data_IF_832628127111
#
_entry.id   IF_832628127111
#
_cell.length_a   1.000
_cell.length_b   1.000
_cell.length_c   1.000
_cell.angle_alpha   90.00
_cell.angle_beta   90.00
_cell.angle_gamma   90.00
#
_symmetry.space_group_name_H-M   'P 1'
#
loop_
_entity.id
_entity.type
_entity.pdbx_description
1 polymer ?
#
# COMPACT_ATOMS: atom_id res chain seq x y z
N UNK A 1 18.72 -11.33 -22.75
CA UNK A 1 18.66 -12.55 -22.51
C UNK A 1 18.28 -12.67 -21.34
N UNK A 2 17.43 -12.70 -20.41
CA UNK A 2 17.24 -13.28 -19.07
C UNK A 2 17.80 -14.29 -18.43
N UNK A 3 18.64 -14.56 -17.65
CA UNK A 3 19.21 -15.92 -17.15
C UNK A 3 17.71 -16.75 -16.71
N UNK A 4 17.31 -17.65 -17.38
CA UNK A 4 15.87 -18.31 -16.49
C UNK A 4 16.18 -18.43 -14.85
N UNK A 5 17.34 -19.02 -14.99
CA UNK A 5 17.31 -18.95 -13.19
C UNK A 5 17.32 -17.94 -12.64
N UNK A 6 17.40 -16.62 -12.84
CA UNK A 6 17.52 -15.28 -12.23
C UNK A 6 16.13 -14.45 -12.24
N UNK A 7 15.70 -14.95 -13.68
CA UNK A 7 14.16 -14.69 -13.50
C UNK A 7 13.44 -15.01 -12.17
N UNK A 8 13.40 -17.03 -12.43
CA UNK A 8 12.71 -17.56 -11.26
C UNK A 8 13.29 -17.21 -9.77
N UNK A 9 14.15 -16.87 -9.24
CA UNK A 9 14.73 -16.21 -8.13
C UNK A 9 14.07 -15.33 -8.05
N UNK A 10 13.66 -14.22 -8.86
CA UNK A 10 13.65 -13.26 -8.60
C UNK A 10 11.70 -12.88 -8.54
N UNK A 11 11.30 -13.77 -9.18
CA UNK A 11 9.87 -14.42 -9.22
C UNK A 11 9.65 -15.13 -7.60
N UNK A 12 10.18 -15.73 -6.93
CA UNK A 12 10.15 -16.27 -5.67
C UNK A 12 10.14 -14.80 -4.50
N UNK A 13 11.57 -14.51 -4.44
CA UNK A 13 11.46 -13.48 -3.68
C UNK A 13 10.05 -12.70 -3.91
N UNK A 14 9.54 -12.25 -4.62
CA UNK A 14 8.41 -11.50 -5.08
C UNK A 14 7.07 -12.05 -4.15
N UNK A 15 7.11 -13.25 -4.20
CA UNK A 15 6.03 -14.14 -4.01
C UNK A 15 6.06 -14.35 -2.74
N UNK A 16 7.46 -14.26 -2.03
CA UNK A 16 7.75 -14.86 -0.34
C UNK A 16 7.55 -13.48 0.16
N UNK A 17 8.20 -11.80 -0.68
CA UNK A 17 7.66 -10.65 -0.01
C UNK A 17 6.00 -10.41 0.08
N UNK A 18 5.26 -11.00 -0.90
CA UNK A 18 4.11 -10.69 -1.11
C UNK A 18 3.20 -11.91 -0.02
N UNK A 19 3.63 -12.51 0.54
CA UNK A 19 3.00 -13.63 1.86
C UNK A 19 3.50 -13.09 3.15
N UNK A 20 5.04 -12.66 3.43
CA UNK A 20 5.35 -12.37 4.58
C UNK A 20 4.84 -10.74 5.02
N UNK A 21 4.91 -9.84 4.09
CA UNK A 21 4.32 -8.57 4.18
C UNK A 21 2.82 -8.63 4.90
N UNK A 22 1.57 -9.07 4.46
CA UNK A 22 0.54 -9.30 4.31
C UNK A 22 0.68 -9.41 6.01
N UNK A 23 1.14 -10.73 6.22
CA UNK A 23 0.86 -11.56 7.53
C UNK A 23 1.44 -10.86 8.75
N UNK A 24 2.77 -10.18 8.06
CA UNK A 24 3.32 -9.22 9.41
C UNK A 24 2.29 -8.24 9.73
N UNK A 25 1.95 -7.51 8.70
CA UNK A 25 0.95 -6.25 9.07
C UNK A 25 -0.20 -7.50 9.74
N UNK A 26 -0.82 -8.01 9.29
CA UNK A 26 -2.28 -8.83 10.26
C UNK A 26 -1.60 -9.80 11.53
N UNK A 27 -0.37 -10.27 12.16
CA UNK A 27 -0.01 -10.18 13.43
C UNK A 27 0.12 -9.18 13.82
N UNK A 28 0.57 -8.19 13.62
CA UNK A 28 0.56 -6.86 14.46
C UNK A 28 -0.67 -6.52 14.83
N UNK A 29 -1.75 -6.36 13.65
CA UNK A 29 -2.90 -6.14 14.21
C UNK A 29 -3.92 -6.87 15.50
N UNK A 30 -3.38 -8.01 15.45
CA UNK A 30 -3.67 -8.95 16.63
C UNK A 30 -3.10 -9.17 17.61
N UNK A 31 -1.43 -8.41 17.71
CA UNK A 31 -1.10 -8.67 18.73
C UNK A 31 -1.17 -7.93 19.87
N UNK A 32 -1.52 -8.42 20.88
CA UNK A 32 -1.73 -7.78 22.53
C UNK A 32 -1.28 -6.79 22.88
N UNK A 33 -1.56 -6.08 23.52
CA UNK A 33 -1.35 -4.13 24.05
C UNK A 33 0.09 -4.97 24.88
N UNK A 34 0.10 -6.49 26.23
CA UNK A 34 1.25 -6.69 26.49
C UNK A 34 2.32 -6.84 26.07
N UNK A 35 1.94 -7.63 24.92
CA UNK A 35 3.03 -7.93 24.40
C UNK A 35 4.03 -6.77 23.74
N UNK A 36 3.37 -6.04 23.04
CA UNK A 36 4.42 -4.54 22.58
C UNK A 36 4.97 -4.16 23.57
N UNK A 37 4.71 -3.99 25.17
CA UNK A 37 4.96 -3.38 26.34
C UNK A 37 6.19 -4.49 26.40
N UNK A 38 6.01 -5.95 26.71
CA UNK A 38 6.89 -6.89 26.54
C UNK A 38 8.28 -6.74 25.66
N UNK A 39 7.98 -6.13 24.88
CA UNK A 39 9.10 -5.72 23.97
C UNK A 39 9.58 -5.10 23.94
N UNK A 40 9.57 -3.76 24.85
CA UNK A 40 9.99 -2.63 25.22
C UNK A 40 9.32 -1.22 23.93
N UNK A 41 8.23 -1.67 23.19
CA UNK A 41 7.57 -0.57 22.85
C UNK A 41 6.23 -0.12 23.40
N UNK A 42 6.70 1.27 23.98
CA UNK A 42 6.45 2.27 24.09
C UNK A 42 5.48 3.20 23.44
N UNK A 43 4.54 3.68 23.37
CA UNK A 43 3.61 4.74 23.13
C UNK A 43 4.63 6.22 22.95
N UNK A 44 4.50 6.31 21.95
CA UNK A 44 5.31 7.79 21.26
C UNK A 44 4.72 8.75 20.53
N UNK A 45 4.65 9.73 21.04
CA UNK A 45 3.84 11.36 20.60
C UNK A 45 4.57 11.65 19.53
N UNK A 46 5.70 11.63 18.91
CA UNK A 46 6.08 11.96 17.84
C UNK A 46 5.43 11.05 16.55
N UNK A 47 4.79 9.78 16.89
CA UNK A 47 3.97 9.61 15.43
C UNK A 47 2.91 9.42 15.57
N UNK A 48 2.58 10.70 16.35
CA UNK A 48 0.85 10.81 16.68
C UNK A 48 0.19 10.87 15.38
N UNK A 49 1.21 11.59 14.53
CA UNK A 49 0.72 12.83 13.78
C UNK A 49 0.97 11.71 11.95
N UNK A 50 1.25 10.63 12.73
CA UNK A 50 1.34 9.52 11.36
C UNK A 50 0.02 9.31 10.65
N UNK A 51 -1.47 9.29 11.15
CA UNK A 51 -2.33 9.07 10.42
C UNK A 51 -2.69 10.24 9.33
N UNK A 52 -2.37 11.07 9.72
CA UNK A 52 -1.99 12.49 8.18
C UNK A 52 -1.28 12.10 7.49
N UNK A 53 0.02 12.17 7.72
CA UNK A 53 1.31 11.36 6.99
C UNK A 53 0.58 10.63 6.00
N UNK A 54 0.05 8.94 6.28
CA UNK A 54 -0.70 7.75 5.85
C UNK A 54 -1.18 8.41 4.54
N UNK A 55 -2.39 9.52 4.69
CA UNK A 55 -3.50 10.30 3.82
C UNK A 55 -2.80 11.08 2.91
N UNK A 56 -1.59 11.74 3.38
CA UNK A 56 -0.41 12.48 2.86
C UNK A 56 0.10 11.50 1.41
N UNK A 57 0.66 10.58 2.08
CA UNK A 57 1.37 9.51 1.09
C UNK A 57 0.56 8.41 -0.12
N UNK A 58 -0.77 8.53 1.34
CA UNK A 58 -1.56 7.88 -0.36
C UNK A 58 -2.24 8.87 -1.39
N UNK A 59 -2.52 9.59 -0.94
CA UNK A 59 -3.07 11.32 -1.82
C UNK A 59 -1.78 11.61 -3.04
N UNK A 60 -0.84 11.76 -2.60
CA UNK A 60 0.64 11.58 -3.07
C UNK A 60 0.64 10.56 -4.49
N UNK A 61 0.55 9.03 -3.78
CA UNK A 61 0.53 7.76 -4.65
C UNK A 61 -0.99 8.13 -5.85
N UNK A 62 -1.97 8.23 -5.51
CA UNK A 62 -2.82 8.65 -6.07
C UNK A 62 -2.84 9.49 -7.18
N UNK A 63 -2.19 10.42 -7.25
CA UNK A 63 -1.68 11.69 -8.04
C UNK A 63 -0.48 11.38 -8.54
N UNK A 64 0.74 10.33 -8.48
CA UNK A 64 1.36 9.99 -9.40
C UNK A 64 1.02 8.60 -10.31
N UNK A 65 0.16 8.49 -9.70
CA UNK A 65 -0.79 7.07 -10.88
C UNK A 65 -1.47 7.63 -11.79
N UNK A 66 -2.49 8.62 -11.23
CA UNK A 66 -3.39 8.97 -12.85
C UNK A 66 -2.38 9.65 -13.32
N UNK A 67 -1.09 10.62 -13.12
CA UNK A 67 0.04 11.41 -14.01
C UNK A 67 0.67 10.14 -14.63
N UNK A 68 0.96 9.01 -14.39
CA UNK A 68 1.64 7.42 -14.84
C UNK A 68 0.70 7.42 -16.03
N UNK A 69 -0.15 7.02 -15.65
CA UNK A 69 -1.37 6.21 -16.56
C UNK A 69 -1.51 7.84 -17.72
N UNK A 70 -1.82 8.84 -17.63
CA UNK A 70 -1.81 9.68 -18.24
C UNK A 70 -0.53 9.69 -19.27
N UNK A 71 0.79 9.41 -19.08
CA UNK A 71 2.02 9.72 -19.31
C UNK A 71 2.06 8.26 -20.53
N UNK A 72 1.44 7.52 -19.93
CA UNK A 72 1.62 6.37 -20.93
C UNK A 72 1.20 6.05 -22.06
N UNK A 73 -0.18 6.60 -22.03
CA UNK A 73 -1.50 7.28 -23.11
C UNK A 73 -0.78 8.23 -23.64
N UNK A 74 -0.30 8.88 -23.64
CA UNK A 74 0.33 10.08 -24.79
C UNK A 74 2.23 9.29 -25.46
N UNK A 75 2.36 8.26 -24.47
CA UNK A 75 3.49 6.99 -25.54
C UNK A 75 5.19 8.11 -24.26
N UNK A 76 4.77 8.74 -23.32
CA UNK A 76 5.71 9.06 -23.04
C UNK A 76 6.43 8.39 -21.48
N UNK A 77 7.07 7.40 -22.20
CA UNK A 77 7.20 6.40 -21.59
C UNK A 77 8.41 6.99 -20.05
N UNK A 78 9.50 7.76 -20.33
CA UNK A 78 10.23 8.20 -19.37
C UNK A 78 9.76 8.28 -18.48
N UNK A 79 8.55 9.48 -18.33
CA UNK A 79 7.38 9.94 -17.56
C UNK A 79 7.08 8.95 -17.20
N UNK A 80 6.27 8.27 -17.23
CA UNK A 80 5.56 7.10 -16.59
C UNK A 80 6.08 6.12 -15.68
N UNK A 81 7.66 5.40 -16.20
CA UNK A 81 8.32 5.22 -15.03
C UNK A 81 8.65 5.72 -13.84
N UNK A 82 8.86 7.35 -14.25
CA UNK A 82 9.18 7.95 -12.88
C UNK A 82 7.95 7.94 -12.17
N UNK A 83 7.25 8.48 -12.30
CA UNK A 83 5.68 8.66 -11.72
C UNK A 83 5.50 7.15 -11.18
N UNK A 84 5.50 6.09 -12.14
CA UNK A 84 5.10 4.54 -11.16
C UNK A 84 6.33 4.32 -10.11
N UNK A 85 7.64 4.67 -10.58
CA UNK A 85 8.35 4.37 -9.66
C UNK A 85 8.16 5.66 -8.19
N UNK A 86 8.06 6.32 -8.45
CA UNK A 86 7.84 7.84 -7.07
C UNK A 86 6.69 7.41 -6.37
N UNK A 87 5.24 6.06 -7.08
CA UNK A 87 4.01 5.77 -6.39
C UNK A 87 4.55 4.79 -5.60
N UNK A 88 5.76 3.74 -6.06
CA UNK A 88 5.94 2.60 -5.43
C UNK A 88 6.94 3.34 -3.61
N UNK A 89 8.21 3.98 -4.37
CA UNK A 89 8.43 4.71 -3.20
C UNK A 89 7.35 4.90 -1.96
N UNK A 90 6.41 5.73 -2.52
CA UNK A 90 5.37 6.65 -1.59
C UNK A 90 4.67 5.39 -0.89
N UNK A 91 4.50 4.53 -1.89
CA UNK A 91 3.32 3.64 -1.50
C UNK A 91 4.44 2.52 -0.08
N UNK A 92 5.81 2.26 -0.62
CA UNK A 92 6.62 1.62 0.67
C UNK A 92 7.03 2.00 2.24
N UNK A 93 7.12 4.00 2.14
CA UNK A 93 6.94 4.72 2.91
C UNK A 93 5.63 4.60 3.36
N UNK A 94 4.68 4.57 3.36
CA UNK A 94 3.30 4.55 4.01
C UNK A 94 3.34 3.43 4.87
N UNK A 95 3.51 1.88 3.80
CA UNK A 95 3.61 0.43 4.53
C UNK A 95 4.78 0.70 5.48
N UNK A 96 5.85 1.44 5.69
CA UNK A 96 6.63 1.27 6.88
C UNK A 96 6.43 2.43 8.19
N UNK A 97 5.80 3.29 7.95
CA UNK A 97 4.98 4.57 8.87
C UNK A 97 4.19 3.97 9.32
N UNK A 98 3.15 3.13 8.66
CA UNK A 98 1.96 2.15 9.52
C UNK A 98 1.85 1.29 9.85
N UNK A 99 3.48 0.59 9.75
CA UNK A 99 3.88 -0.55 10.93
C UNK A 99 4.27 0.21 11.87
N UNK A 100 5.13 1.26 11.74
CA UNK A 100 5.88 1.74 13.11
C UNK A 100 4.22 2.48 13.92
N UNK A 101 3.22 2.76 13.31
CA UNK A 101 2.50 3.63 14.20
C UNK A 101 1.45 2.19 14.48
N UNK A 102 1.19 1.39 14.05
CA UNK A 102 0.39 0.09 14.45
C UNK A 102 1.15 -0.59 16.02
N UNK A 103 2.76 -0.68 15.76
CA UNK A 103 3.84 -0.91 17.14
C UNK A 103 3.64 -0.24 17.84
N UNK A 104 3.53 1.41 18.02
CA UNK A 104 3.59 1.97 19.12
C UNK A 104 2.32 2.53 19.86
N UNK A 105 1.27 2.63 18.80
CA UNK A 105 -0.15 3.45 19.25
C UNK A 105 -1.50 2.46 19.05
N UNK A 106 -1.66 2.38 20.49
CA UNK A 106 -3.08 1.46 20.30
C UNK A 106 -4.31 2.17 19.30
N UNK A 107 -4.85 1.09 18.67
CA UNK A 107 -6.00 1.27 17.14
C UNK A 107 -7.01 2.18 17.79
N UNK A 108 -7.25 3.38 17.14
CA UNK A 108 -8.62 4.38 17.11
C UNK A 108 -9.82 3.59 16.63
N UNK A 109 -10.69 3.79 17.65
CA UNK A 109 -11.87 3.72 17.31
C UNK A 109 -13.04 4.00 16.53
N UNK A 110 -13.77 3.94 15.29
CA UNK A 110 -14.53 4.62 14.47
C UNK A 110 -15.63 5.00 15.37
N UNK A 111 -16.11 6.17 15.85
CA UNK A 111 -17.15 6.33 17.12
C UNK A 111 -18.43 6.63 16.50
N UNK A 112 -18.53 6.54 14.74
CA UNK A 112 -19.40 7.23 14.10
C UNK A 112 -20.76 6.00 13.92
N UNK A 113 -21.93 6.45 13.83
CA UNK A 113 -23.24 5.32 13.73
C UNK A 113 -24.31 5.64 12.39
N UNK A 114 -24.83 4.59 12.17
CA UNK A 114 -26.18 4.32 11.37
C UNK A 114 -25.60 4.36 10.05
N UNK A 115 -25.85 4.84 9.05
CA UNK A 115 -25.33 4.34 7.46
C UNK A 115 -24.11 4.95 7.28
N UNK A 116 -22.97 5.79 8.14
CA UNK A 116 -22.11 6.32 7.94
C UNK A 116 -20.39 5.39 8.39
N UNK A 117 -21.67 4.69 9.67
CA UNK A 117 -20.59 3.56 10.15
C UNK A 117 -20.60 2.26 9.10
N UNK A 118 -21.62 1.72 8.60
CA UNK A 118 -21.57 0.85 7.30
C UNK A 118 -20.63 0.95 6.44
N UNK A 119 -20.75 2.57 5.72
CA UNK A 119 -20.21 3.25 4.82
C UNK A 119 -18.73 3.05 4.85
N UNK A 120 -18.35 3.61 5.98
CA UNK A 120 -17.24 3.05 6.68
C UNK A 120 -16.27 1.86 6.56
N UNK A 121 -17.20 0.90 7.01
CA UNK A 121 -16.52 -0.48 6.90
C UNK A 121 -16.53 -1.17 6.07
N UNK A 122 -17.25 -0.73 5.13
CA UNK A 122 -17.45 -1.13 3.44
C UNK A 122 -16.01 -0.36 2.93
N UNK A 123 -15.88 0.49 2.99
CA UNK A 123 -14.42 1.18 2.71
C UNK A 123 -13.16 0.47 2.94
N UNK A 124 -13.26 0.51 5.00
CA UNK A 124 -12.15 -0.08 5.44
C UNK A 124 -11.64 -1.59 4.93
N UNK A 125 -12.57 -2.46 5.22
CA UNK A 125 -12.86 -3.55 4.49
C UNK A 125 -12.55 -3.87 2.92
N UNK A 126 -13.06 -3.33 2.47
CA UNK A 126 -12.50 -3.87 0.57
C UNK A 126 -11.13 -3.13 0.82
N UNK A 127 -10.58 -1.63 1.32
CA UNK A 127 -9.22 -1.43 1.43
C UNK A 127 -8.59 -2.17 1.46
N UNK A 128 -8.78 -2.77 3.01
CA UNK A 128 -7.47 -4.13 3.60
C UNK A 128 -7.23 -4.91 2.45
N UNK A 129 -8.65 -5.78 2.28
CA UNK A 129 -9.02 -6.81 1.24
C UNK A 129 -7.68 -6.94 -0.12
N UNK A 130 -8.29 -5.25 -0.97
CA UNK A 130 -7.43 -5.25 -1.99
C UNK A 130 -5.79 -4.50 -1.80
N UNK A 131 -5.67 -4.58 -0.66
CA UNK A 131 -4.28 -3.95 -0.35
C UNK A 131 -3.03 -4.81 -0.40
N UNK A 132 -3.95 -6.16 -0.32
CA UNK A 132 -3.02 -7.63 -0.17
C UNK A 132 -2.56 -7.63 -1.94
N UNK A 133 -3.11 -7.83 -2.63
CA UNK A 133 -2.93 -8.63 -4.06
C UNK A 133 -2.25 -7.06 -4.55
N UNK A 134 -2.27 -5.49 -4.47
CA UNK A 134 -1.55 -4.71 -4.66
C UNK A 134 0.17 -4.74 -4.79
N UNK A 135 0.42 -5.58 -3.72
CA UNK A 135 1.99 -6.11 -2.94
C UNK A 135 2.57 -6.82 -4.54
N UNK A 136 2.21 -8.05 -4.60
CA UNK A 136 2.40 -8.61 -5.49
C UNK A 136 2.47 -8.03 -7.12
N UNK A 137 1.11 -7.46 -7.48
CA UNK A 137 1.19 -6.97 -9.02
C UNK A 137 2.20 -5.99 -8.94
N UNK A 138 2.20 -4.70 -8.18
CA UNK A 138 3.23 -3.71 -8.23
C UNK A 138 4.44 -4.58 -8.50
N UNK A 139 4.65 -5.38 -7.54
CA UNK A 139 6.39 -5.81 -7.89
C UNK A 139 6.35 -6.62 -9.12
N UNK A 140 5.73 -7.07 -9.53
CA UNK A 140 5.86 -7.97 -10.89
C UNK A 140 5.22 -7.46 -11.78
N UNK A 141 4.50 -6.22 -11.94
CA UNK A 141 4.85 -5.07 -13.39
C UNK A 141 5.93 -4.05 -12.97
N UNK A 142 6.67 -4.17 -11.89
CA UNK A 142 7.53 -3.19 -11.88
C UNK A 142 8.83 -4.17 -12.78
N UNK A 143 9.13 -5.00 -12.31
CA UNK A 143 10.05 -6.33 -12.65
C UNK A 143 9.80 -6.95 -13.69
N UNK A 144 9.04 -6.61 -14.35
CA UNK A 144 8.39 -7.03 -15.91
C UNK A 144 8.86 -5.62 -16.62
N UNK A 145 8.21 -4.60 -16.78
CA UNK A 145 8.70 -3.54 -16.71
C UNK A 145 10.05 -3.11 -17.23
N UNK A 146 10.88 -3.77 -16.38
CA UNK A 146 12.54 -3.01 -16.27
C UNK A 146 13.41 -4.14 -17.20
N UNK A 147 12.78 -5.67 -16.88
CA UNK A 147 13.34 -6.45 -17.74
C UNK A 147 13.15 -6.38 -19.23
N UNK A 148 12.02 -4.99 -19.46
CA UNK A 148 11.41 -4.87 -20.91
C UNK A 148 10.51 -6.18 -21.74
N UNK A 149 9.97 -7.02 -20.62
CA UNK A 149 8.79 -7.89 -20.86
C UNK A 149 7.42 -7.25 -20.96
N UNK A 150 7.39 -6.45 -21.85
CA UNK A 150 6.48 -5.52 -22.04
C UNK A 150 4.60 -6.48 -22.06
N UNK A 151 5.19 -7.48 -22.79
CA UNK A 151 3.70 -8.19 -22.88
C UNK A 151 2.92 -8.77 -21.58
N UNK A 152 3.79 -9.30 -20.72
CA UNK A 152 3.27 -9.68 -19.52
C UNK A 152 3.36 -8.40 -18.80
N UNK A 153 4.02 -7.47 -18.49
CA UNK A 153 3.70 -6.17 -17.85
C UNK A 153 2.42 -5.50 -17.97
N UNK A 154 1.90 -5.50 -19.38
CA UNK A 154 0.59 -5.11 -19.75
C UNK A 154 -0.53 -6.15 -19.31
N UNK A 155 -0.40 -7.43 -19.05
CA UNK A 155 -1.25 -8.27 -18.47
C UNK A 155 -1.85 -7.94 -16.96
N UNK A 156 -0.22 -8.02 -16.24
CA UNK A 156 -0.30 -7.59 -15.08
C UNK A 156 -0.54 -6.34 -14.50
N UNK A 157 -0.72 -5.10 -15.62
CA UNK A 157 -0.85 -3.66 -15.23
C UNK A 157 -2.84 -3.52 -15.33
N UNK A 158 -3.46 -4.37 -16.06
CA UNK A 158 -4.25 -4.60 -16.62
C UNK A 158 -5.08 -4.78 -14.84
N UNK A 159 -4.83 -5.53 -14.37
CA UNK A 159 -5.49 -5.72 -12.76
C UNK A 159 -4.54 -4.52 -11.70
N UNK A 160 -3.36 -4.73 -11.72
CA UNK A 160 -2.10 -4.02 -10.95
C UNK A 160 -2.96 -2.89 -10.61
N UNK A 161 -3.04 -1.68 -11.91
CA UNK A 161 -3.49 -0.45 -12.18
C UNK A 161 -4.60 0.54 -11.46
N UNK A 162 -5.53 -0.63 -11.69
CA UNK A 162 -7.22 -0.18 -10.94
C UNK A 162 -7.15 -0.71 -9.53
N UNK A 163 -6.40 -1.74 -9.72
CA UNK A 163 -6.68 -2.08 -8.09
C UNK A 163 -5.74 -0.53 -6.93
N UNK A 164 -4.34 -0.55 -7.54
CA UNK A 164 -3.44 0.34 -6.39
C UNK A 164 -4.22 1.84 -6.51
N UNK A 165 -5.18 2.03 -7.93
CA UNK A 165 -5.46 3.26 -7.69
C UNK A 165 -6.95 3.26 -6.51
N UNK A 166 -7.59 2.25 -6.16
CA UNK A 166 -8.49 2.11 -5.65
C UNK A 166 -8.01 2.47 -4.21
N UNK A 167 -7.26 1.65 -4.01
CA UNK A 167 -6.01 1.51 -2.64
C UNK A 167 -5.47 2.53 -2.34
N UNK A 168 -5.35 3.29 -3.19
CA UNK A 168 -4.18 5.23 -2.84
C UNK A 168 -5.61 5.75 -2.60
N UNK A 169 -6.36 5.97 -3.19
CA UNK A 169 -7.87 6.39 -3.01
C UNK A 169 -8.31 6.45 -1.36
N UNK A 170 -9.14 4.81 -1.13
CA UNK A 170 -9.55 4.68 -0.20
C UNK A 170 -8.80 4.95 1.30
N UNK A 171 -7.32 4.44 0.87
CA UNK A 171 -6.98 5.23 1.97
C UNK A 171 -6.85 6.41 2.62
N UNK A 172 -6.94 7.70 1.77
CA UNK A 172 -7.26 8.81 2.33
C UNK A 172 -8.78 9.14 2.59
N UNK A 173 -9.74 8.51 1.96
CA UNK A 173 -11.08 8.31 2.55
C UNK A 173 -10.80 7.75 4.08
N UNK A 174 -10.22 6.44 4.16
CA UNK A 174 -10.41 6.29 5.40
C UNK A 174 -10.04 6.96 6.71
N UNK A 175 -8.78 7.96 6.50
CA UNK A 175 -8.07 8.63 6.86
C UNK A 175 -9.26 9.46 7.33
N UNK A 176 -10.16 10.49 5.74
CA UNK A 176 -10.84 11.46 6.47
C UNK A 176 -12.52 10.98 7.57
N UNK A 177 -12.52 9.79 7.41
CA UNK A 177 -13.85 9.31 8.41
C UNK A 177 -12.77 8.80 9.19
N UNK A 178 -11.95 9.04 10.37
CA UNK A 178 -11.26 8.75 11.21
C UNK A 178 -11.37 9.94 11.80
N UNK A 179 -10.99 11.20 11.20
CA UNK A 179 -9.77 11.87 11.55
C UNK A 179 -10.70 12.84 12.78
N UNK A 180 -12.16 12.94 12.72
CA UNK A 180 -12.81 13.14 13.84
C UNK A 180 -12.36 12.34 15.57
N UNK A 181 -12.09 11.11 15.57
CA UNK A 181 -11.84 10.21 16.36
C UNK A 181 -10.29 9.82 16.65
N UNK A 182 -9.38 10.91 15.73
CA UNK A 182 -8.00 10.58 16.31
C UNK A 182 -7.59 11.48 18.17
#
# INVERSE_FOLDING_TARGET
MSNSTEDKKIIRVIYALSVIIPLVVALLMVLPAQWKEGLGISENSAVSSFPFLHAVLNGATFVCLVAAGIAIKNKKITIHKTFMLTAFVLSSLFLISYVIYHLTHPSAKFGGEGVVRSVYFFILISHILLSVPVIPLALLSIYRGWTNDIEKHKRIVKFAYPLWLYVASTGVLVYLFMQPYY
#
